data_IF_592074155916
#
_entry.id   IF_592074155916
#
_cell.length_a   1.000
_cell.length_b   1.000
_cell.length_c   1.000
_cell.angle_alpha   90.00
_cell.angle_beta   90.00
_cell.angle_gamma   90.00
#
_symmetry.space_group_name_H-M   'P 1'
#
loop_
_entity.id
_entity.type
_entity.pdbx_description
1 polymer ?
#
# COMPACT_ATOMS: atom_id res chain seq x y z
N UNK A 1 -41.92 -60.48 -14.78
CA UNK A 1 -42.32 -58.98 -14.46
C UNK A 1 -41.05 -58.57 -14.23
N UNK A 2 -40.51 -57.04 -14.41
CA UNK A 2 -40.53 -56.91 -15.98
C UNK A 2 -39.49 -56.29 -16.45
N UNK A 3 -39.04 -56.52 -17.56
CA UNK A 3 -37.48 -55.92 -18.44
C UNK A 3 -38.74 -54.48 -19.07
N UNK A 4 -37.73 -53.67 -18.74
CA UNK A 4 -38.47 -52.43 -19.88
C UNK A 4 -36.68 -51.72 -19.70
N UNK A 5 -36.75 -50.80 -21.04
CA UNK A 5 -35.34 -50.79 -21.61
C UNK A 5 -34.98 -48.96 -22.11
N UNK A 6 -34.61 -48.57 -22.31
CA UNK A 6 -33.79 -47.25 -21.96
C UNK A 6 -34.49 -46.27 -22.39
N UNK A 7 -34.49 -44.61 -21.83
CA UNK A 7 -35.08 -43.10 -22.60
C UNK A 7 -34.04 -42.38 -22.84
N UNK A 8 -33.90 -42.42 -24.31
CA UNK A 8 -33.16 -41.35 -24.89
C UNK A 8 -33.54 -40.07 -24.70
N UNK A 9 -32.69 -38.99 -25.06
CA UNK A 9 -32.60 -37.69 -25.59
C UNK A 9 -31.88 -36.58 -25.36
N UNK A 10 -31.00 -35.81 -25.58
CA UNK A 10 -30.63 -35.58 -26.67
C UNK A 10 -29.51 -34.91 -27.16
N UNK A 11 -28.76 -34.98 -28.35
CA UNK A 11 -27.54 -34.58 -28.73
C UNK A 11 -27.63 -32.99 -29.04
N UNK A 12 -26.98 -32.30 -28.16
CA UNK A 12 -26.53 -31.05 -28.65
C UNK A 12 -25.27 -31.15 -29.05
N UNK A 13 -24.38 -31.04 -30.22
CA UNK A 13 -23.30 -30.40 -30.33
C UNK A 13 -22.85 -28.87 -30.28
N UNK A 14 -22.04 -28.81 -28.99
CA UNK A 14 -21.72 -27.65 -28.50
C UNK A 14 -19.82 -27.97 -28.35
N UNK A 15 -19.35 -27.75 -29.25
CA UNK A 15 -17.98 -27.52 -30.17
C UNK A 15 -17.67 -26.62 -29.13
N UNK A 16 -16.88 -26.60 -27.69
CA UNK A 16 -16.18 -25.85 -26.72
C UNK A 16 -15.45 -26.78 -26.58
N UNK A 17 -13.83 -27.23 -26.74
CA UNK A 17 -12.63 -27.41 -26.53
C UNK A 17 -12.64 -26.98 -25.31
N UNK A 18 -12.72 -26.92 -24.33
CA UNK A 18 -12.45 -26.66 -22.89
C UNK A 18 -10.91 -27.11 -22.80
N UNK A 19 -10.24 -26.64 -22.76
CA UNK A 19 -8.73 -26.75 -22.62
C UNK A 19 -9.13 -27.06 -20.99
N UNK A 20 -9.14 -27.75 -20.54
CA UNK A 20 -8.71 -27.64 -18.85
C UNK A 20 -7.27 -26.90 -18.73
N UNK A 21 -7.05 -25.82 -18.39
CA UNK A 21 -6.16 -24.82 -18.33
C UNK A 21 -5.53 -25.69 -16.92
N UNK A 22 -4.22 -26.56 -16.73
CA UNK A 22 -3.64 -26.49 -15.87
C UNK A 22 -3.59 -24.93 -14.82
N UNK A 23 -4.38 -24.77 -13.87
CA UNK A 23 -3.76 -24.03 -13.05
C UNK A 23 -2.54 -23.96 -12.77
N UNK A 24 -1.68 -23.37 -13.61
CA UNK A 24 -0.05 -23.42 -12.79
C UNK A 24 -0.26 -22.57 -11.92
N UNK A 25 0.21 -22.56 -10.71
CA UNK A 25 0.15 -21.40 -9.49
C UNK A 25 0.87 -20.14 -9.99
N UNK A 26 0.64 -19.31 -9.83
CA UNK A 26 0.88 -17.64 -10.62
C UNK A 26 2.17 -17.84 -9.70
N UNK A 27 2.95 -17.62 -10.45
CA UNK A 27 4.53 -17.66 -9.86
C UNK A 27 4.73 -16.28 -9.15
N UNK A 28 4.33 -15.71 -8.37
CA UNK A 28 5.13 -14.54 -7.72
C UNK A 28 6.37 -14.44 -7.95
N UNK A 29 6.56 -13.36 -8.36
CA UNK A 29 7.93 -13.09 -9.01
C UNK A 29 8.70 -12.43 -8.07
N UNK A 30 8.64 -12.00 -6.87
CA UNK A 30 8.93 -10.94 -5.93
C UNK A 30 9.19 -11.81 -4.87
N UNK A 31 8.03 -12.14 -3.73
CA UNK A 31 8.30 -13.19 -2.58
C UNK A 31 7.25 -14.21 -2.82
N UNK A 32 7.67 -15.40 -3.10
CA UNK A 32 7.14 -16.89 -3.29
C UNK A 32 6.35 -17.78 -2.16
N UNK A 33 7.23 -17.16 -1.14
CA UNK A 33 6.59 -17.91 0.00
C UNK A 33 7.08 -17.37 1.40
N UNK A 34 7.15 -16.11 1.69
CA UNK A 34 7.01 -15.55 2.88
C UNK A 34 5.90 -16.00 3.68
N UNK A 35 6.39 -16.53 5.29
CA UNK A 35 5.40 -17.55 6.17
C UNK A 35 4.57 -16.63 6.57
N UNK A 36 3.68 -16.98 6.55
CA UNK A 36 1.92 -16.38 6.94
C UNK A 36 2.48 -15.63 8.20
N UNK A 37 2.12 -14.03 8.41
CA UNK A 37 2.15 -13.53 9.61
C UNK A 37 3.40 -13.35 10.44
N UNK A 38 4.56 -14.27 10.16
CA UNK A 38 5.43 -13.60 10.63
C UNK A 38 6.72 -12.91 9.35
N UNK A 39 6.98 -13.66 8.39
CA UNK A 39 7.37 -12.55 7.43
C UNK A 39 6.65 -11.91 6.38
N UNK A 40 7.21 -10.78 6.25
CA UNK A 40 6.54 -9.59 5.15
C UNK A 40 7.58 -9.28 4.08
N UNK A 41 7.23 -9.26 2.48
CA UNK A 41 7.90 -8.81 1.53
C UNK A 41 8.08 -7.34 1.41
N UNK A 42 9.24 -7.17 1.75
CA UNK A 42 10.25 -5.80 1.67
C UNK A 42 11.29 -5.47 1.34
N UNK A 43 11.04 -4.53 0.09
CA UNK A 43 12.12 -4.32 -1.00
C UNK A 43 12.96 -3.26 0.40
N UNK A 44 14.05 -3.52 0.68
CA UNK A 44 14.75 -2.48 1.55
C UNK A 44 16.11 -1.85 0.40
N UNK A 45 16.54 -0.60 1.21
CA UNK A 45 17.75 0.40 0.29
C UNK A 45 18.97 -0.43 0.00
N UNK A 46 19.14 -1.42 0.40
CA UNK A 46 20.80 -2.68 -0.24
C UNK A 46 20.27 -3.83 -0.77
N UNK A 47 18.82 -4.57 -0.55
CA UNK A 47 18.88 -4.90 -1.31
C UNK A 47 18.38 -5.02 -2.97
N UNK A 48 18.93 -5.89 -4.03
CA UNK A 48 18.69 -5.42 -5.49
C UNK A 48 17.17 -5.78 -5.96
N UNK A 49 15.96 -6.95 -5.00
CA UNK A 49 14.84 -7.20 -4.67
C UNK A 49 14.46 -7.35 -3.58
N UNK A 50 13.05 -7.27 -3.90
CA UNK A 50 12.77 -7.42 -2.56
C UNK A 50 12.66 -9.06 -1.63
N UNK A 51 12.92 -8.67 -0.24
CA UNK A 51 13.33 -10.20 0.26
C UNK A 51 12.19 -10.17 1.20
N UNK A 52 12.05 -11.87 1.76
CA UNK A 52 11.02 -11.87 3.06
C UNK A 52 11.82 -11.43 4.17
N UNK A 53 10.83 -10.84 4.96
CA UNK A 53 11.71 -10.45 5.99
C UNK A 53 11.53 -10.60 7.49
N UNK A 54 11.63 -10.93 8.82
CA UNK A 54 11.01 -11.22 9.76
C UNK A 54 10.48 -9.91 9.95
N UNK A 55 8.86 -10.23 10.72
CA UNK A 55 8.06 -8.80 11.38
C UNK A 55 8.99 -8.85 12.96
N UNK A 56 9.30 -7.47 12.99
CA UNK A 56 10.15 -7.10 14.22
C UNK A 56 8.83 -7.04 15.68
N UNK A 57 7.57 -6.09 14.81
CA UNK A 57 6.37 -6.52 15.94
C UNK A 57 5.35 -6.55 15.15
N UNK A 58 4.53 -7.94 15.55
CA UNK A 58 3.44 -7.91 15.56
C UNK A 58 2.10 -7.04 16.15
N UNK A 59 2.70 -6.01 16.26
CA UNK A 59 0.97 -5.20 17.01
C UNK A 59 1.47 -3.97 15.90
N UNK A 60 2.72 -3.82 15.17
CA UNK A 60 2.79 -2.68 14.46
C UNK A 60 1.57 -2.45 13.28
N UNK A 61 1.07 -0.34 14.37
CA UNK A 61 -0.20 -0.18 13.36
C UNK A 61 -0.20 0.15 11.56
N UNK A 62 1.36 0.20 11.25
CA UNK A 62 2.42 0.73 10.32
C UNK A 62 1.72 0.08 9.08
N UNK A 63 2.13 -1.16 9.52
CA UNK A 63 1.33 -2.18 8.82
C UNK A 63 2.78 -2.74 7.76
N UNK A 64 3.79 -2.46 8.44
CA UNK A 64 5.42 -2.96 7.61
C UNK A 64 5.51 -4.20 9.15
N UNK A 65 4.93 -4.41 10.33
CA UNK A 65 5.93 -5.24 11.27
C UNK A 65 7.15 -4.87 11.66
N UNK A 66 6.79 -3.31 12.16
CA UNK A 66 8.26 -2.91 13.02
C UNK A 66 9.38 -2.45 12.39
N UNK A 67 9.24 -2.92 11.05
CA UNK A 67 10.37 -2.30 9.97
C UNK A 67 10.82 -0.93 9.39
N UNK A 68 9.39 -0.21 9.72
CA UNK A 68 9.74 1.15 9.41
C UNK A 68 10.07 2.30 10.45
N UNK A 69 10.93 3.62 10.32
CA UNK A 69 10.55 4.12 11.74
C UNK A 69 9.79 4.91 11.78
N UNK A 70 8.84 4.55 13.19
CA UNK A 70 7.81 5.56 14.34
C UNK A 70 8.03 7.15 13.61
N UNK A 71 6.97 7.48 13.25
CA UNK A 71 7.02 8.89 13.06
C UNK A 71 7.87 9.48 11.66
N UNK A 72 8.76 9.01 11.19
CA UNK A 72 9.87 9.27 10.04
C UNK A 72 9.10 9.11 8.87
N UNK A 73 8.65 7.71 9.00
CA UNK A 73 8.12 6.78 7.74
C UNK A 73 7.16 6.43 7.58
N UNK A 74 6.41 5.78 6.71
CA UNK A 74 5.12 4.93 6.47
C UNK A 74 5.39 3.86 5.54
N UNK A 75 4.41 2.48 5.84
CA UNK A 75 4.63 1.49 4.70
C UNK A 75 4.15 1.79 3.99
N UNK A 76 4.95 2.08 2.66
CA UNK A 76 4.32 2.01 0.98
C UNK A 76 4.33 0.84 0.47
N UNK A 77 3.12 0.51 -0.39
CA UNK A 77 2.69 -0.34 -0.95
C UNK A 77 3.24 -0.21 -2.30
N UNK A 78 3.89 -1.10 -2.51
CA UNK A 78 4.48 -1.25 -4.18
C UNK A 78 4.18 -1.76 -5.15
N UNK A 79 3.25 -2.87 -5.09
CA UNK A 79 2.32 -4.19 -5.19
C UNK A 79 1.14 -4.76 -4.45
N UNK A 80 0.16 -4.32 -4.97
CA UNK A 80 -1.08 -4.83 -4.35
C UNK A 80 -1.44 -6.04 -5.01
N UNK A 81 -1.25 -6.66 -5.89
CA UNK A 81 -0.77 -8.04 -6.47
C UNK A 81 0.00 -9.00 -6.05
N UNK A 82 1.31 -8.69 -5.57
CA UNK A 82 2.00 -8.81 -4.78
C UNK A 82 2.25 -8.99 -3.52
N UNK A 83 1.63 -8.24 -2.80
CA UNK A 83 2.07 -7.44 -1.35
C UNK A 83 3.48 -7.41 -1.00
N UNK A 84 4.05 -6.47 -1.94
CA UNK A 84 5.24 -5.69 -1.75
C UNK A 84 5.04 -4.38 -1.37
N UNK A 85 6.18 -4.34 0.14
CA UNK A 85 6.36 -3.09 0.57
C UNK A 85 7.58 -2.55 0.72
N UNK A 86 7.48 -1.44 0.93
CA UNK A 86 9.01 -0.55 1.04
C UNK A 86 8.47 0.90 2.01
N UNK A 87 9.67 1.13 2.91
CA UNK A 87 9.35 1.77 4.23
C UNK A 87 9.76 3.43 2.98
N UNK A 88 8.83 4.04 3.28
CA UNK A 88 8.55 5.86 2.62
C UNK A 88 8.82 6.92 3.62
N UNK A 89 9.50 7.85 3.28
CA UNK A 89 9.65 8.80 4.02
C UNK A 89 8.30 9.62 4.03
N UNK A 90 7.17 9.56 5.59
CA UNK A 90 6.75 10.78 5.77
C UNK A 90 7.25 11.76 5.06
N UNK A 91 5.89 12.07 3.87
CA UNK A 91 6.27 13.92 3.62
C UNK A 91 5.51 14.24 4.58
N UNK A 92 6.47 15.13 5.71
CA UNK A 92 5.90 15.70 6.94
C UNK A 92 6.17 17.26 6.51
N UNK A 93 6.85 17.45 5.34
CA UNK A 93 7.50 18.93 4.84
C UNK A 93 6.59 18.77 3.60
N UNK A 94 5.59 19.48 3.49
CA UNK A 94 4.92 20.35 2.46
C UNK A 94 5.75 21.70 1.94
N UNK A 95 6.49 21.55 1.21
CA UNK A 95 7.14 21.97 0.42
C UNK A 95 6.22 23.20 -0.48
N UNK A 96 6.20 24.31 0.30
CA UNK A 96 5.56 25.40 -0.30
C UNK A 96 6.13 26.04 -1.33
N UNK A 97 5.35 26.52 -2.33
CA UNK A 97 5.84 27.91 -3.48
C UNK A 97 6.85 29.08 -2.68
N UNK A 98 7.45 29.59 -3.07
CA UNK A 98 8.01 31.03 -2.14
C UNK A 98 7.36 31.79 -2.18
N UNK A 99 5.93 32.27 -2.58
CA UNK A 99 5.16 33.29 -2.20
C UNK A 99 4.09 32.68 -0.97
N UNK A 100 4.50 31.48 -0.24
CA UNK A 100 3.42 30.69 0.72
C UNK A 100 4.03 30.41 1.74
N UNK A 101 3.64 30.88 3.32
CA UNK A 101 3.96 30.45 4.81
C UNK A 101 3.62 28.56 4.81
N UNK A 102 4.44 27.85 5.38
CA UNK A 102 4.56 26.81 5.81
C UNK A 102 4.14 26.62 6.91
N UNK A 103 2.63 26.12 7.12
CA UNK A 103 1.95 25.80 8.31
C UNK A 103 2.46 24.32 9.05
N UNK A 104 3.31 23.27 8.34
CA UNK A 104 3.84 21.90 8.22
C UNK A 104 3.14 21.10 7.66
N UNK A 105 1.93 21.11 7.66
CA UNK A 105 0.61 20.14 7.12
C UNK A 105 0.02 20.85 5.76
N UNK A 106 0.00 22.16 5.86
CA UNK A 106 -0.54 22.94 4.40
C UNK A 106 -0.06 24.24 3.94
N UNK A 107 -0.13 24.63 3.61
CA UNK A 107 0.45 26.08 2.48
C UNK A 107 -0.86 26.90 2.80
N UNK A 108 -0.06 28.05 3.02
CA UNK A 108 -1.56 29.24 2.96
C UNK A 108 -0.67 30.58 2.29
N UNK A 109 -1.01 31.56 1.62
CA UNK A 109 -0.25 32.80 0.81
C UNK A 109 0.65 33.21 2.16
N UNK A 110 1.84 33.89 1.89
CA UNK A 110 2.47 34.57 2.47
C UNK A 110 1.88 35.63 3.03
N UNK A 111 0.50 36.89 2.28
CA UNK A 111 0.30 37.43 2.64
C UNK A 111 -0.91 37.17 3.93
N UNK A 112 -1.00 35.81 4.27
CA UNK A 112 -1.44 35.42 5.64
C UNK A 112 -0.60 35.28 6.49
N UNK A 113 0.74 35.25 6.72
CA UNK A 113 1.22 35.31 7.89
C UNK A 113 1.16 36.41 8.69
N UNK A 114 0.94 36.43 9.74
CA UNK A 114 0.88 37.52 10.79
C UNK A 114 -0.47 38.60 10.18
N UNK A 115 -1.33 38.20 9.78
CA UNK A 115 -2.31 39.29 9.40
C UNK A 115 -3.45 39.44 10.27
N UNK A 116 -3.50 38.95 11.45
CA UNK A 116 -4.00 38.73 12.63
C UNK A 116 -5.28 38.00 12.58
N UNK A 117 -5.16 37.06 11.88
CA UNK A 117 -5.99 35.84 11.81
C UNK A 117 -5.26 34.61 11.45
N UNK A 118 -6.08 33.63 12.09
CA UNK A 118 -5.77 31.90 11.98
C UNK A 118 -6.50 31.26 11.22
N UNK A 119 -5.64 31.22 9.86
CA UNK A 119 -5.47 31.06 8.54
C UNK A 119 -4.87 29.32 8.73
N UNK A 120 -3.78 29.17 9.54
CA UNK A 120 -3.30 27.73 9.26
C UNK A 120 -3.91 27.12 10.10
N UNK A 121 -3.85 25.66 10.23
CA UNK A 121 -5.03 25.12 11.14
C UNK A 121 -4.44 24.74 12.69
N UNK A 122 -2.93 24.83 12.83
CA UNK A 122 -2.00 24.83 14.29
C UNK A 122 -1.72 26.66 14.47
N UNK A 123 -2.58 27.31 13.72
CA UNK A 123 -2.67 28.91 14.08
C UNK A 123 -1.09 29.36 14.24
N UNK A 124 -0.07 28.66 13.77
CA UNK A 124 1.56 29.02 13.48
C UNK A 124 1.86 29.77 12.68
N UNK A 125 0.87 30.53 11.96
CA UNK A 125 0.55 31.93 11.08
C UNK A 125 1.40 33.29 11.74
N UNK A 126 0.08 32.66 12.83
CA UNK A 126 0.11 34.37 13.87
C UNK A 126 0.88 34.14 14.95
N UNK A 127 1.85 32.84 14.98
CA UNK A 127 3.31 33.33 16.42
C UNK A 127 4.15 34.00 15.87
N UNK A 128 4.91 34.65 16.75
CA UNK A 128 6.03 35.16 16.54
C UNK A 128 6.09 36.17 15.54
N UNK A 129 5.01 36.87 15.38
CA UNK A 129 5.27 38.19 15.21
C UNK A 129 5.83 39.05 15.66
N UNK A 130 6.30 39.87 14.76
CA UNK A 130 7.66 41.17 14.73
C UNK A 130 6.92 42.44 15.01
N UNK A 131 5.73 42.81 16.30
CA UNK A 131 5.22 44.00 16.15
C UNK A 131 6.18 45.51 16.48
#
# INVERSE_FOLDING_TARGET
MSSLKPFNLSKTRLTKKFCLKTIEPEKKPYCNNCTFLVEICMKLNYTSKPECVPVKDIADLTGCGGLCQINTQFCQILSQKYKVFQCSPRKTVLNCNNNQFNCGNMCISDEKSCDGKLDCSNGSDEENCAF
#
